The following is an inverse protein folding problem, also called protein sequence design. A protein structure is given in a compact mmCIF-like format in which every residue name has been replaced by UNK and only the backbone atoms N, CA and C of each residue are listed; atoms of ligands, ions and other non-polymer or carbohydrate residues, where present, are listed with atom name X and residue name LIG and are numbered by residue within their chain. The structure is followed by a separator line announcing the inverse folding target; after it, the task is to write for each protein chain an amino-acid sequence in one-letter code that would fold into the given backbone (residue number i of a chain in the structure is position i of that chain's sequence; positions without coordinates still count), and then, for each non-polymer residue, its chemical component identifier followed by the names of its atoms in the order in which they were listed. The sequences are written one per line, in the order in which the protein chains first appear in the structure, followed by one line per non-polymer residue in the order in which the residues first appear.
data_IF_601280039606
#
_entry.id   IF_601280039606
#
_cell.length_a   1.000
_cell.length_b   1.000
_cell.length_c   1.000
_cell.angle_alpha   90.00
_cell.angle_beta   90.00
_cell.angle_gamma   90.00
#
_symmetry.space_group_name_H-M   'P 1'
#
loop_
_entity.id
_entity.type
_entity.pdbx_description
1 polymer ?
#
# COMPACT_ATOMS: atom_id res chain seq x y z
N UNK A 1 22.73 -36.91 5.99
CA UNK A 1 21.35 -36.71 5.89
C UNK A 1 21.16 -35.59 6.10
N UNK A 2 21.18 -34.63 5.17
CA UNK A 2 21.13 -33.01 5.47
C UNK A 2 19.49 -32.78 4.55
N UNK A 3 18.89 -32.08 5.56
CA UNK A 3 17.53 -31.53 5.14
C UNK A 3 17.64 -30.10 4.57
N UNK A 4 17.28 -30.19 3.09
CA UNK A 4 17.81 -29.00 2.08
C UNK A 4 16.70 -28.09 2.54
N UNK A 5 16.52 -26.79 3.51
CA UNK A 5 15.63 -26.09 3.56
C UNK A 5 14.98 -25.37 2.68
N UNK A 6 13.78 -25.72 2.05
CA UNK A 6 12.84 -25.48 1.24
C UNK A 6 13.01 -23.90 1.47
N UNK A 7 13.54 -23.15 0.06
CA UNK A 7 13.57 -22.31 -0.34
C UNK A 7 12.04 -21.12 -0.33
N UNK A 8 11.58 -20.48 0.70
CA UNK A 8 10.51 -19.81 0.88
C UNK A 8 10.09 -18.59 -0.25
N UNK A 9 9.74 -19.75 -1.05
CA UNK A 9 9.30 -18.72 -2.58
C UNK A 9 8.17 -18.10 -1.42
N UNK A 10 8.03 -16.99 -1.33
CA UNK A 10 6.59 -16.41 -0.84
C UNK A 10 5.70 -16.02 -2.37
N UNK A 11 5.18 -17.16 -2.45
CA UNK A 11 4.10 -17.41 -3.17
C UNK A 11 2.69 -16.91 -2.34
N UNK A 12 2.01 -15.95 -3.02
CA UNK A 12 0.77 -15.68 -2.28
C UNK A 12 -0.26 -16.70 -2.64
N UNK A 13 -0.57 -17.91 -1.83
CA UNK A 13 -1.23 -18.51 -1.67
C UNK A 13 -2.97 -17.84 -1.55
N UNK A 14 -3.57 -18.38 -3.27
CA UNK A 14 -4.46 -17.57 -3.71
C UNK A 14 -5.94 -17.66 -2.95
N UNK A 15 -5.95 -18.25 -2.29
CA UNK A 15 -6.64 -18.63 -0.94
C UNK A 15 -7.43 -17.81 -0.09
N UNK A 16 -6.35 -17.28 0.63
CA UNK A 16 -6.43 -16.51 1.78
C UNK A 16 -7.19 -15.38 1.96
N UNK A 17 -6.76 -14.06 0.18
CA UNK A 17 -7.18 -12.81 -0.33
C UNK A 17 -8.36 -12.80 0.15
N UNK A 18 -9.21 -13.77 0.26
CA UNK A 18 -11.08 -13.38 0.61
C UNK A 18 -10.80 -13.50 2.17
N UNK A 19 -10.77 -14.26 2.93
CA UNK A 19 -10.56 -14.12 3.93
C UNK A 19 -10.16 -12.81 4.23
N UNK A 20 -8.67 -12.27 4.36
CA UNK A 20 -8.00 -11.17 4.41
C UNK A 20 -9.06 -10.05 4.23
N UNK A 21 -9.46 -9.74 3.10
CA UNK A 21 -10.24 -8.71 2.48
C UNK A 21 -11.60 -8.86 3.18
N UNK A 22 -11.98 -9.65 3.48
CA UNK A 22 -13.65 -9.62 4.10
C UNK A 22 -13.00 -8.99 5.72
N UNK A 23 -11.89 -9.66 6.60
CA UNK A 23 -11.76 -9.27 8.04
C UNK A 23 -11.23 -7.57 8.00
N UNK A 24 -10.71 -7.42 6.86
CA UNK A 24 -9.76 -5.78 6.77
C UNK A 24 -11.28 -5.31 6.30
N UNK A 25 -12.47 -5.14 5.53
CA UNK A 25 -13.34 -4.57 5.21
C UNK A 25 -14.02 -4.52 6.76
N UNK A 26 -14.18 -5.45 7.10
CA UNK A 26 -14.98 -5.19 8.77
C UNK A 26 -14.10 -4.40 9.68
N UNK A 27 -13.09 -4.63 9.72
CA UNK A 27 -11.93 -3.92 10.70
C UNK A 27 -12.89 -2.21 10.37
N UNK A 28 -12.38 -2.33 9.37
CA UNK A 28 -12.06 -0.51 8.42
C UNK A 28 -14.08 -0.50 9.24
N UNK A 29 -14.87 -0.68 8.93
CA UNK A 29 -16.29 -0.24 9.00
C UNK A 29 -16.74 -0.19 10.67
N UNK A 30 -15.87 -1.21 11.43
CA UNK A 30 -15.68 -0.82 12.82
C UNK A 30 -15.10 0.53 13.72
N UNK A 31 -14.06 0.57 12.80
CA UNK A 31 -13.06 1.72 13.16
C UNK A 31 -13.52 2.90 12.67
N UNK A 32 -14.04 3.20 11.70
CA UNK A 32 -15.19 4.13 11.18
C UNK A 32 -16.58 4.31 12.42
N UNK A 33 -17.23 3.62 12.38
CA UNK A 33 -18.02 3.71 13.34
C UNK A 33 -17.50 3.60 14.61
N UNK A 34 -16.54 3.21 15.14
CA UNK A 34 -16.42 3.38 16.90
C UNK A 34 -15.76 4.81 16.72
N UNK A 35 -14.65 5.15 15.94
CA UNK A 35 -13.62 6.53 16.05
C UNK A 35 -13.59 6.99 15.20
N UNK A 36 -14.15 7.11 13.72
CA UNK A 36 -14.24 7.91 13.29
C UNK A 36 -13.52 7.34 11.98
N UNK A 37 -13.72 8.21 10.82
CA UNK A 37 -13.21 7.94 9.30
C UNK A 37 -11.68 8.86 9.84
N UNK A 38 -11.89 9.59 10.40
CA UNK A 38 -10.32 10.05 10.53
C UNK A 38 -9.14 10.15 11.69
N UNK A 39 -9.46 8.82 12.16
CA UNK A 39 -8.87 8.04 13.16
C UNK A 39 -7.57 7.20 12.74
N UNK A 40 -6.45 7.70 13.71
CA UNK A 40 -5.20 6.96 13.17
C UNK A 40 -4.92 5.72 13.48
N UNK A 41 -6.14 4.50 13.80
CA UNK A 41 -6.55 3.18 13.62
C UNK A 41 -6.93 3.01 12.75
N UNK A 42 -8.34 3.86 11.75
CA UNK A 42 -8.87 3.80 10.63
C UNK A 42 -8.00 4.07 9.55
N UNK A 43 -6.60 4.77 9.47
CA UNK A 43 -5.66 4.56 8.86
C UNK A 43 -4.81 3.83 8.70
N UNK A 44 -4.20 2.93 9.64
CA UNK A 44 -4.02 1.78 9.77
C UNK A 44 -4.81 0.58 9.05
N UNK A 45 -5.92 0.57 9.45
CA UNK A 45 -6.70 -0.16 8.86
C UNK A 45 -7.02 -0.19 7.19
N UNK A 46 -6.92 1.01 6.69
CA UNK A 46 -7.02 1.34 5.31
C UNK A 46 -5.23 1.09 4.78
N UNK A 47 -4.62 1.21 5.49
CA UNK A 47 -3.06 0.71 4.94
C UNK A 47 -3.20 -0.49 4.55
N UNK A 48 -3.48 -1.43 5.56
CA UNK A 48 -2.95 -2.80 5.92
C UNK A 48 -4.23 -3.23 4.41
N UNK A 49 -5.38 -3.07 3.95
CA UNK A 49 -6.21 -3.15 3.13
C UNK A 49 -5.58 -2.72 1.80
N UNK A 50 -4.71 -1.96 1.66
CA UNK A 50 -3.97 -1.33 0.55
C UNK A 50 -2.97 -2.25 0.41
N UNK A 51 -2.72 -2.78 1.29
CA UNK A 51 -1.51 -3.62 1.38
C UNK A 51 -1.68 -4.99 0.65
N UNK A 52 -2.68 -4.97 1.51
CA UNK A 52 -3.64 -6.83 0.78
C UNK A 52 -3.77 -6.77 -0.93
N UNK A 53 -4.21 -5.32 -1.62
CA UNK A 53 -4.42 -5.02 -2.82
C UNK A 53 -2.73 -4.99 -3.67
N UNK A 54 -2.29 -4.77 -2.67
CA UNK A 54 -0.39 -4.58 -3.14
C UNK A 54 -0.26 -6.22 -3.45
N UNK A 55 -0.43 -6.41 -2.88
CA UNK A 55 -0.08 -8.39 -2.88
C UNK A 55 -0.89 -8.94 -3.50
N UNK A 56 -2.02 -8.31 -4.17
CA UNK A 56 -2.50 -9.45 -5.13
C UNK A 56 -1.65 -8.38 -6.83
N UNK A 57 -1.01 -7.73 -7.14
CA UNK A 57 -0.92 -7.08 -7.92
C UNK A 57 -2.08 -5.70 -8.52
N UNK A 58 -2.86 -5.75 -7.80
CA UNK A 58 -3.56 -4.43 -7.73
C UNK A 58 -3.42 -2.84 -7.57
N UNK A 59 -2.27 -2.67 -8.02
CA UNK A 59 -1.50 -0.87 -7.43
C UNK A 59 -2.57 -0.06 -8.03
N UNK A 60 -3.21 -0.07 -8.96
CA UNK A 60 -4.74 1.19 -8.93
C UNK A 60 -5.44 1.40 -7.84
N UNK A 61 -5.70 -0.10 -7.08
CA UNK A 61 -6.36 -0.41 -6.39
C UNK A 61 -5.96 0.59 -4.67
N UNK A 62 -4.90 -0.29 -4.43
CA UNK A 62 -4.10 0.09 -3.23
C UNK A 62 -3.76 1.43 -3.05
N UNK A 63 -3.09 1.81 -4.32
CA UNK A 63 -3.26 3.52 -4.12
C UNK A 63 -4.10 4.56 -3.72
N UNK A 64 -5.31 4.37 -3.74
CA UNK A 64 -6.07 5.49 -3.37
C UNK A 64 -6.40 5.44 -1.69
N UNK A 65 -6.12 3.75 -1.41
CA UNK A 65 -6.45 3.54 0.18
C UNK A 65 -5.29 4.08 0.94
N UNK A 66 -3.69 4.09 0.24
CA UNK A 66 -2.60 4.12 0.73
C UNK A 66 -2.75 6.10 1.14
N UNK A 67 -2.93 6.61 -0.22
CA UNK A 67 -2.86 7.99 0.08
C UNK A 67 -3.65 8.47 1.50
N UNK A 68 -5.16 8.19 1.20
CA UNK A 68 -5.80 8.41 2.03
C UNK A 68 -5.58 7.72 3.48
N UNK A 69 -4.89 6.63 3.95
CA UNK A 69 -4.34 6.83 4.98
C UNK A 69 -3.14 7.34 5.84
N UNK A 70 -2.57 7.87 4.72
CA UNK A 70 -1.55 9.22 4.74
C UNK A 70 -2.10 10.03 5.18
N UNK A 71 -2.80 10.92 4.15
CA UNK A 71 -3.72 11.98 4.64
C UNK A 71 -3.86 12.04 5.93
N UNK A 72 -4.78 10.96 6.91
CA UNK A 72 -4.78 10.91 8.03
C UNK A 72 -3.68 10.83 9.17
N UNK A 73 -2.83 10.46 8.93
CA UNK A 73 -2.12 10.22 9.83
C UNK A 73 -0.92 11.70 9.60
N UNK A 74 -0.61 12.35 8.69
CA UNK A 74 -0.05 13.43 8.29
C UNK A 74 -1.22 14.49 9.24
N UNK A 75 -2.28 14.53 9.27
CA UNK A 75 -3.19 15.41 10.16
C UNK A 75 -3.27 15.03 11.47
N UNK A 76 -3.31 13.78 12.02
CA UNK A 76 -3.43 13.34 13.41
C UNK A 76 -2.28 13.11 14.31
N UNK A 77 -1.23 12.69 13.34
CA UNK A 77 0.36 12.17 13.76
C UNK A 77 1.43 13.20 13.45
N UNK A 78 2.21 13.22 14.21
CA UNK A 78 3.54 14.03 13.53
C UNK A 78 4.10 13.44 12.49
N UNK A 79 5.35 13.45 11.64
CA UNK A 79 5.48 13.40 10.79
C UNK A 79 6.58 11.98 11.02
N UNK A 80 7.11 12.20 12.06
CA UNK A 80 7.89 11.32 12.70
C UNK A 80 7.27 10.29 13.97
N UNK A 81 5.75 9.92 13.69
CA UNK A 81 5.65 8.66 14.57
C UNK A 81 5.79 7.75 13.59
N UNK A 82 5.64 6.48 14.08
CA UNK A 82 6.17 5.16 13.76
C UNK A 82 5.20 4.77 12.68
N UNK A 83 3.72 5.43 12.99
CA UNK A 83 2.78 4.65 12.12
C UNK A 83 2.34 5.20 10.80
N UNK A 84 2.95 6.95 10.84
CA UNK A 84 3.18 7.72 9.59
C UNK A 84 4.51 7.22 8.72
N UNK A 85 5.99 6.77 9.29
CA UNK A 85 6.97 6.33 8.54
C UNK A 85 6.25 4.82 7.85
N UNK A 86 5.67 4.22 8.74
CA UNK A 86 5.33 2.41 8.29
C UNK A 86 4.48 3.04 7.10
N UNK A 87 3.30 3.73 7.44
CA UNK A 87 2.81 3.86 5.87
C UNK A 87 3.21 4.56 4.63
N UNK A 88 4.45 5.54 5.00
CA UNK A 88 5.18 6.15 3.73
C UNK A 88 5.79 4.77 3.23
N UNK A 89 6.66 4.15 4.20
CA UNK A 89 7.74 2.87 3.35
C UNK A 89 6.66 2.03 2.44
N UNK A 90 5.38 1.68 3.14
CA UNK A 90 4.50 0.70 2.29
C UNK A 90 4.19 1.60 1.26
N UNK A 91 3.21 2.57 0.66
CA UNK A 91 3.27 3.34 -0.36
C UNK A 91 4.43 3.37 -1.45
N UNK A 92 5.44 4.13 -1.07
CA UNK A 92 6.76 4.33 -1.87
C UNK A 92 7.12 2.64 -2.25
N UNK A 93 6.89 1.68 -1.41
CA UNK A 93 7.63 0.28 -1.55
C UNK A 93 6.64 -0.20 -2.98
N UNK A 94 5.13 0.17 -2.61
CA UNK A 94 4.56 -0.67 -3.90
C UNK A 94 4.54 0.52 -5.39
N UNK A 95 5.03 2.03 -4.96
CA UNK A 95 4.99 2.37 -6.19
C UNK A 95 6.61 2.01 -7.21
N UNK A 96 7.66 1.69 -6.34
CA UNK A 96 8.85 1.20 -6.95
C UNK A 96 8.17 -0.58 -7.33
N UNK A 97 7.86 -1.23 -6.64
CA UNK A 97 7.13 -2.64 -7.58
C UNK A 97 6.05 -2.41 -8.61
N UNK A 98 5.10 -1.53 -8.59
CA UNK A 98 4.67 -0.97 -9.69
C UNK A 98 5.45 -0.59 -10.78
N UNK A 99 6.55 -0.22 -11.04
CA UNK A 99 7.36 0.64 -11.67
C UNK A 99 8.28 -0.90 -12.40
N UNK A 100 8.87 -1.40 -11.54
CA UNK A 100 9.63 -2.93 -11.86
C UNK A 100 8.42 -4.04 -12.40
N UNK A 101 7.09 -4.07 -11.80
CA UNK A 101 5.93 -4.91 -12.81
C UNK A 101 5.69 -4.13 -14.34
N UNK A 102 5.82 -3.06 -14.31
CA UNK A 102 4.92 -2.59 -15.47
C UNK A 102 3.63 -1.92 -15.41
N UNK A 103 3.42 -1.40 -14.79
CA UNK A 103 2.08 -1.03 -14.06
C UNK A 103 2.64 0.62 -13.84
N UNK A 104 3.25 1.16 -13.84
CA UNK A 104 3.58 2.45 -14.00
C UNK A 104 3.10 3.29 -14.58
N UNK A 105 2.74 3.26 -15.87
CA UNK A 105 1.41 3.67 -16.82
C UNK A 105 0.30 3.76 -16.62
N UNK A 106 -0.34 2.71 -16.27
CA UNK A 106 -1.48 2.75 -15.68
C UNK A 106 -1.77 3.69 -14.32
N UNK A 107 -0.45 3.65 -13.33
CA UNK A 107 -0.78 4.42 -12.38
C UNK A 107 -0.58 6.53 -12.75
N UNK A 108 -0.06 6.62 -13.92
CA UNK A 108 0.16 8.35 -14.48
C UNK A 108 -1.12 8.21 -15.22
N UNK A 109 -2.28 7.39 -15.45
CA UNK A 109 -3.42 7.48 -15.81
C UNK A 109 -4.07 7.98 -14.95
N UNK A 110 -4.41 7.06 -14.08
CA UNK A 110 -5.27 6.77 -12.66
C UNK A 110 -4.93 7.38 -11.32
N UNK A 111 -3.91 7.16 -11.22
CA UNK A 111 -3.00 7.61 -9.73
C UNK A 111 -3.44 9.11 -9.21
N UNK A 112 -3.26 9.54 -8.27
CA UNK A 112 -2.86 10.87 -7.55
C UNK A 112 -1.81 11.72 -8.14
N UNK A 113 -1.95 12.96 -7.84
CA UNK A 113 -1.11 14.05 -8.26
C UNK A 113 0.27 13.68 -7.80
N UNK A 114 0.47 13.64 -6.36
CA UNK A 114 1.94 12.85 -5.80
C UNK A 114 2.27 11.44 -6.40
N UNK A 115 1.70 10.36 -6.76
CA UNK A 115 1.82 9.05 -7.18
C UNK A 115 2.02 9.92 -8.51
N UNK A 116 1.69 10.19 -9.31
CA UNK A 116 1.94 10.58 -10.52
C UNK A 116 3.77 11.33 -10.63
N UNK A 117 3.27 12.73 -10.06
CA UNK A 117 5.01 13.47 -10.07
C UNK A 117 6.19 12.87 -9.75
N UNK A 118 6.16 11.42 -8.79
CA UNK A 118 7.17 10.56 -7.42
C UNK A 118 7.14 9.73 -9.34
N UNK A 119 6.70 8.96 -9.95
CA UNK A 119 6.59 7.75 -11.11
C UNK A 119 7.66 8.97 -12.02
N UNK A 120 6.91 10.01 -12.48
CA UNK A 120 7.57 10.93 -13.70
C UNK A 120 9.05 11.31 -13.36
N UNK A 121 9.41 11.49 -11.81
CA UNK A 121 11.03 11.48 -11.29
C UNK A 121 11.39 10.60 -11.54
N UNK A 122 11.26 9.00 -11.06
CA UNK A 122 11.74 8.12 -10.80
C UNK A 122 12.33 7.61 -12.71
N UNK A 123 10.67 7.70 -13.87
CA UNK A 123 11.02 7.39 -14.99
C UNK A 123 12.07 8.07 -15.51
N UNK A 124 12.46 9.33 -15.38
CA UNK A 124 13.63 10.56 -15.93
C UNK A 124 14.57 10.37 -14.96
N UNK A 125 14.97 9.47 -14.21
CA UNK A 125 16.18 9.38 -13.43
C UNK A 125 16.55 7.98 -14.03
N UNK A 126 15.69 7.16 -14.62
CA UNK A 126 16.23 6.01 -14.90
C UNK A 126 16.63 5.85 -16.64
N UNK A 127 16.53 7.40 -17.18
CA UNK A 127 16.96 7.60 -18.28
C UNK A 127 18.37 8.74 -18.36
N UNK A 128 19.14 8.67 -17.62
CA UNK A 128 19.92 9.70 -17.40
C UNK A 128 21.29 8.70 -17.68
N UNK A 129 22.26 9.11 -18.81
CA UNK A 129 23.03 8.30 -18.95
C UNK A 129 24.56 8.58 -17.83
#
# INVERSE_FOLDING_TARGET
MSCSIEGTHHDPVPGHYREAFFVLERVLQISEAQLGAQHPSTASSLNNLAMLYYSMGRYEAAEPLYVRALAILFDKLEENHPNTRTGLNNYVQMLIEAVKAGHAAALLESGSAPTKQFLTKILSEQQQP
#
